data_IF_649815837877
#
_entry.id   IF_649815837877
#
_cell.length_a   1.000
_cell.length_b   1.000
_cell.length_c   1.000
_cell.angle_alpha   90.00
_cell.angle_beta   90.00
_cell.angle_gamma   90.00
#
_symmetry.space_group_name_H-M   'P 1'
#
loop_
_entity.id
_entity.type
_entity.pdbx_description
1 polymer ?
#
# COMPACT_ATOMS: atom_id res chain seq x y z
N UNK A 1 -7.46 -13.68 -13.69
CA UNK A 1 -7.43 -12.65 -12.67
C UNK A 1 -7.46 -12.25 -11.11
N UNK A 2 -8.08 -13.03 -10.41
CA UNK A 2 -7.95 -13.28 -9.03
C UNK A 2 -6.58 -13.93 -8.55
N UNK A 3 -6.09 -15.23 -9.41
CA UNK A 3 -4.74 -15.60 -8.94
C UNK A 3 -3.29 -14.57 -8.51
N UNK A 4 -3.36 -13.41 -9.11
CA UNK A 4 -2.03 -12.30 -9.39
C UNK A 4 -2.16 -11.40 -8.01
N UNK A 5 -3.35 -11.37 -7.16
CA UNK A 5 -3.42 -10.99 -5.79
C UNK A 5 -2.91 -11.67 -5.04
N UNK A 6 -2.53 -12.76 -5.01
CA UNK A 6 -2.01 -13.46 -3.73
C UNK A 6 -0.65 -13.07 -3.16
N UNK A 7 0.20 -12.75 -3.85
CA UNK A 7 1.64 -12.50 -3.54
C UNK A 7 1.81 -11.44 -3.18
N UNK A 8 0.87 -10.53 -2.51
CA UNK A 8 1.62 -8.89 -2.39
C UNK A 8 2.22 -9.14 -1.02
N UNK A 9 1.93 -9.39 0.12
CA UNK A 9 1.80 -9.29 1.27
C UNK A 9 2.21 -10.32 2.61
N UNK A 10 3.34 -11.09 2.22
CA UNK A 10 4.35 -11.68 3.30
C UNK A 10 5.40 -10.91 3.87
N UNK A 11 5.29 -9.70 3.85
CA UNK A 11 6.66 -9.04 4.32
C UNK A 11 6.22 -7.40 4.39
N UNK A 12 4.97 -6.84 5.66
CA UNK A 12 5.11 -5.71 5.77
C UNK A 12 5.59 -5.70 7.49
N UNK A 13 6.91 -5.95 7.83
CA UNK A 13 7.37 -5.60 8.62
C UNK A 13 8.89 -5.11 8.26
N UNK A 14 8.27 -3.83 7.65
CA UNK A 14 9.73 -3.10 6.96
C UNK A 14 10.59 -2.77 8.41
N UNK A 15 11.50 -3.34 8.56
CA UNK A 15 13.22 -3.43 9.11
C UNK A 15 13.11 -1.92 8.66
N UNK A 16 13.14 -0.74 9.74
CA UNK A 16 14.30 -0.08 9.67
C UNK A 16 15.23 -0.20 9.43
N UNK A 17 15.34 0.12 8.16
CA UNK A 17 16.85 -0.78 7.58
C UNK A 17 18.29 0.82 7.99
N UNK A 18 18.51 0.19 9.38
CA UNK A 18 19.96 0.65 9.77
C UNK A 18 20.49 1.06 8.28
N UNK A 19 21.18 1.72 7.49
CA UNK A 19 21.83 1.80 6.29
C UNK A 19 23.63 1.63 6.49
N UNK A 20 23.55 -0.01 6.78
CA UNK A 20 24.79 -0.22 6.26
C UNK A 20 24.94 -0.49 4.83
N UNK A 21 26.29 0.44 4.43
CA UNK A 21 26.63 0.80 2.98
C UNK A 21 27.00 -0.46 2.56
N UNK A 22 26.28 -0.86 1.75
CA UNK A 22 26.65 -1.27 0.29
C UNK A 22 26.16 -1.01 -0.79
N UNK A 23 26.14 -0.27 -1.77
CA UNK A 23 25.45 0.27 -3.28
C UNK A 23 25.76 -0.88 -3.83
N UNK A 24 24.88 -1.99 -4.65
CA UNK A 24 24.79 -2.68 -5.88
C UNK A 24 24.70 -0.97 -7.02
N UNK A 25 25.41 -1.05 -7.55
CA UNK A 25 25.56 -0.40 -8.99
C UNK A 25 24.25 -1.19 -9.57
N UNK A 26 23.55 0.16 -9.94
CA UNK A 26 22.28 0.14 -11.01
C UNK A 26 21.87 -1.26 -11.61
N UNK A 27 21.32 -2.14 -11.20
CA UNK A 27 21.22 -3.16 -12.37
C UNK A 27 19.57 -3.83 -11.69
N UNK A 28 18.84 -4.50 -12.40
CA UNK A 28 17.55 -5.49 -12.41
C UNK A 28 18.25 -6.18 -10.96
N UNK A 29 17.34 -6.09 -10.05
CA UNK A 29 16.89 -6.69 -9.19
C UNK A 29 17.73 -8.82 -9.41
N UNK A 30 19.03 -9.33 -8.76
CA UNK A 30 18.93 -10.57 -8.62
C UNK A 30 18.66 -11.42 -7.93
N UNK A 31 16.64 -11.60 -8.81
CA UNK A 31 15.90 -12.24 -8.28
C UNK A 31 16.41 -13.53 -7.75
N UNK A 32 17.07 -14.89 -8.19
CA UNK A 32 18.13 -15.59 -7.66
C UNK A 32 18.39 -15.55 -6.57
N UNK A 33 19.17 -14.46 -6.76
CA UNK A 33 20.20 -14.50 -5.30
C UNK A 33 18.70 -14.20 -3.97
N UNK A 34 18.06 -12.99 -4.39
CA UNK A 34 16.87 -12.50 -3.61
C UNK A 34 16.18 -14.00 -2.57
N UNK A 35 15.77 -14.98 -3.55
CA UNK A 35 14.92 -16.36 -3.02
C UNK A 35 15.97 -16.70 -2.68
N UNK A 36 16.98 -16.92 -2.95
CA UNK A 36 18.22 -17.80 -2.15
C UNK A 36 18.30 -17.44 -0.69
N UNK A 37 18.47 -16.08 -0.34
CA UNK A 37 18.52 -15.47 0.94
C UNK A 37 17.39 -15.77 1.65
N UNK A 38 16.12 -15.45 0.85
CA UNK A 38 14.72 -15.77 1.98
C UNK A 38 14.39 -16.92 1.75
N UNK A 39 14.13 -17.81 1.04
CA UNK A 39 14.72 -19.45 1.43
C UNK A 39 15.78 -20.80 2.20
N UNK A 40 16.81 -19.35 2.54
CA UNK A 40 17.78 -20.10 2.81
C UNK A 40 18.33 -21.39 2.27
N UNK A 41 17.99 -21.61 0.96
CA UNK A 41 18.38 -22.89 0.31
C UNK A 41 19.54 -22.01 -1.01
N UNK A 42 20.23 -23.09 -1.43
CA UNK A 42 21.74 -22.76 -2.28
C UNK A 42 20.83 -22.06 -3.58
N UNK A 43 21.87 -21.47 -4.38
CA UNK A 43 22.32 -20.64 -5.51
C UNK A 43 21.42 -21.53 -6.42
N UNK A 44 22.29 -23.37 -6.77
CA UNK A 44 22.42 -23.49 -7.71
C UNK A 44 20.81 -24.19 -7.95
N UNK A 45 20.53 -24.83 -6.29
CA UNK A 45 18.88 -25.42 -6.25
C UNK A 45 17.57 -24.50 -6.84
N UNK A 46 18.08 -22.85 -6.08
CA UNK A 46 17.11 -21.53 -7.27
C UNK A 46 16.93 -22.26 -8.71
N UNK A 47 18.14 -22.21 -9.15
CA UNK A 47 18.46 -21.89 -10.44
C UNK A 47 17.77 -23.12 -11.29
N UNK A 48 18.13 -24.26 -10.55
CA UNK A 48 17.74 -25.40 -11.30
C UNK A 48 16.34 -25.78 -11.01
N UNK A 49 15.42 -25.29 -9.59
CA UNK A 49 14.28 -25.37 -9.70
C UNK A 49 13.52 -24.20 -10.68
N UNK A 50 13.85 -23.44 -11.04
CA UNK A 50 13.79 -21.87 -12.01
C UNK A 50 13.49 -22.57 -13.05
N UNK A 51 14.63 -23.26 -13.38
CA UNK A 51 14.62 -23.81 -15.07
C UNK A 51 13.96 -24.49 -15.43
N UNK A 52 13.13 -25.74 -14.11
CA UNK A 52 12.18 -26.40 -14.26
C UNK A 52 10.66 -25.97 -14.70
N UNK A 53 10.72 -25.49 -13.51
CA UNK A 53 9.20 -24.37 -13.97
C UNK A 53 8.89 -23.45 -15.07
N UNK A 54 10.26 -23.14 -15.44
CA UNK A 54 10.38 -22.50 -16.72
C UNK A 54 10.34 -23.20 -18.01
N UNK A 55 10.21 -24.34 -18.09
CA UNK A 55 10.00 -25.75 -18.86
C UNK A 55 8.50 -26.09 -18.60
N UNK A 56 7.78 -25.47 -17.83
CA UNK A 56 6.25 -25.69 -17.65
C UNK A 56 6.18 -27.14 -16.94
N UNK A 57 7.25 -27.71 -16.19
CA UNK A 57 6.89 -28.77 -15.05
C UNK A 57 5.95 -27.81 -14.11
N UNK A 58 5.07 -28.61 -13.49
CA UNK A 58 4.00 -28.18 -12.00
C UNK A 58 5.35 -28.84 -11.02
N UNK A 59 4.70 -27.84 -9.92
CA UNK A 59 5.43 -28.44 -8.85
C UNK A 59 5.50 -30.08 -8.11
N UNK A 60 4.22 -30.72 -7.90
CA UNK A 60 4.22 -32.19 -7.89
C UNK A 60 4.88 -33.06 -8.76
N UNK A 61 5.29 -32.75 -10.07
CA UNK A 61 6.39 -33.23 -10.69
C UNK A 61 7.48 -32.97 -10.68
N UNK A 62 8.14 -31.78 -10.03
CA UNK A 62 9.19 -31.55 -9.75
C UNK A 62 9.97 -31.91 -8.63
N UNK A 63 8.84 -32.00 -7.46
CA UNK A 63 8.87 -32.69 -6.30
C UNK A 63 9.31 -34.21 -6.19
N UNK A 64 8.50 -34.95 -7.36
CA UNK A 64 8.45 -36.43 -7.32
C UNK A 64 9.87 -36.70 -8.22
N UNK A 65 9.71 -36.10 -9.10
CA UNK A 65 10.67 -36.69 -10.49
C UNK A 65 11.97 -36.27 -10.62
N UNK A 66 12.12 -35.05 -10.14
CA UNK A 66 13.36 -34.02 -9.83
C UNK A 66 14.21 -33.55 -9.20
N UNK A 67 13.99 -34.13 -8.08
CA UNK A 67 14.73 -34.02 -6.77
C UNK A 67 16.19 -34.07 -7.01
N UNK A 68 16.82 -35.06 -7.85
CA UNK A 68 18.23 -35.17 -7.48
C UNK A 68 18.66 -34.04 -8.54
N UNK A 69 17.67 -32.94 -9.53
CA UNK A 69 18.09 -31.93 -9.75
C UNK A 69 17.99 -31.00 -8.96
N UNK A 70 17.21 -30.75 -8.44
CA UNK A 70 16.53 -29.30 -7.52
C UNK A 70 17.58 -29.76 -5.59
N UNK A 71 18.68 -30.93 -6.19
CA UNK A 71 18.73 -31.16 -4.35
C UNK A 71 18.08 -31.60 -3.65
N UNK A 72 17.13 -32.58 -3.71
CA UNK A 72 15.60 -32.40 -2.87
C UNK A 72 15.10 -31.54 -2.40
N UNK A 73 14.97 -30.46 -2.72
CA UNK A 73 13.88 -29.36 -2.49
C UNK A 73 12.76 -29.96 -1.90
N UNK A 74 11.89 -29.84 -1.27
CA UNK A 74 10.47 -30.50 -1.05
C UNK A 74 9.53 -29.98 -1.36
N UNK A 75 8.33 -30.05 -1.33
CA UNK A 75 6.96 -29.75 -2.12
C UNK A 75 6.79 -28.15 -1.48
N UNK A 76 6.99 -28.14 -0.37
CA UNK A 76 6.61 -26.97 0.18
C UNK A 76 7.71 -25.76 -0.08
N UNK A 77 8.89 -26.12 0.27
CA UNK A 77 9.99 -25.13 -0.53
C UNK A 77 9.74 -24.89 -2.10
N UNK A 78 9.11 -25.95 -2.89
CA UNK A 78 8.61 -25.73 -4.16
C UNK A 78 7.87 -24.80 -4.31
N UNK A 79 6.72 -24.82 -3.69
CA UNK A 79 5.55 -24.27 -3.71
C UNK A 79 6.42 -22.64 -3.48
N UNK A 80 6.77 -22.17 -2.42
CA UNK A 80 7.16 -20.97 -1.98
C UNK A 80 8.27 -20.34 -2.71
N UNK A 81 9.20 -21.13 -3.64
CA UNK A 81 10.18 -20.80 -4.43
C UNK A 81 8.91 -20.12 -5.83
N UNK A 82 7.89 -21.18 -5.86
CA UNK A 82 7.19 -20.47 -7.36
C UNK A 82 6.43 -19.22 -6.80
N UNK A 83 5.75 -19.36 -6.14
CA UNK A 83 5.17 -17.82 -5.61
C UNK A 83 6.03 -16.89 -5.55
N UNK A 84 7.17 -16.92 -4.99
CA UNK A 84 8.30 -16.06 -4.57
C UNK A 84 8.79 -15.52 -5.99
N UNK A 85 9.16 -16.26 -7.04
CA UNK A 85 9.50 -16.07 -8.25
C UNK A 85 8.60 -15.28 -9.29
N UNK A 86 7.20 -15.61 -8.69
CA UNK A 86 6.46 -15.00 -9.57
C UNK A 86 5.91 -13.67 -8.95
N UNK A 87 6.01 -13.37 -7.84
CA UNK A 87 5.97 -12.32 -7.20
C UNK A 87 6.94 -11.13 -7.59
N UNK A 88 8.46 -11.82 -7.82
CA UNK A 88 9.58 -11.04 -7.98
C UNK A 88 9.69 -10.65 -9.70
N UNK A 89 9.02 -11.29 -10.30
CA UNK A 89 8.66 -11.64 -11.59
C UNK A 89 8.12 -10.14 -12.12
N UNK A 90 7.18 -10.29 -11.37
CA UNK A 90 5.49 -9.34 -11.23
C UNK A 90 6.19 -8.08 -11.20
N UNK A 91 6.98 -7.42 -9.90
CA UNK A 91 7.27 -6.42 -9.30
C UNK A 91 8.46 -6.06 -10.35
N UNK A 92 9.15 -6.74 -11.07
CA UNK A 92 10.49 -5.87 -11.70
C UNK A 92 9.59 -5.64 -13.33
N UNK A 93 8.95 -6.31 -13.75
CA UNK A 93 8.12 -5.87 -14.72
C UNK A 93 7.37 -5.18 -14.72
N UNK A 94 6.51 -4.71 -13.45
CA UNK A 94 5.98 -3.49 -13.03
C UNK A 94 6.87 -2.10 -12.52
N UNK A 95 8.01 -2.56 -12.29
CA UNK A 95 9.45 -1.21 -12.05
C UNK A 95 9.47 -0.60 -13.87
N UNK A 96 9.71 -1.71 -14.79
CA UNK A 96 9.98 -1.64 -16.18
C UNK A 96 8.97 -0.94 -16.70
N UNK A 97 7.32 -0.98 -16.24
CA UNK A 97 6.28 -0.52 -17.07
C UNK A 97 6.23 0.90 -16.86
N UNK A 98 6.63 0.93 -15.32
CA UNK A 98 6.63 2.71 -14.71
C UNK A 98 7.37 3.45 -15.36
N UNK A 99 8.99 3.23 -15.09
CA UNK A 99 9.83 3.51 -15.73
C UNK A 99 9.06 4.06 -17.02
N UNK A 100 9.30 3.04 -17.61
CA UNK A 100 8.91 3.42 -19.28
C UNK A 100 7.36 4.47 -19.10
N UNK A 101 6.68 4.84 -18.35
CA UNK A 101 5.51 5.35 -18.26
C UNK A 101 6.00 6.69 -18.11
N UNK A 102 6.44 6.79 -17.11
CA UNK A 102 7.69 8.18 -16.46
C UNK A 102 8.36 8.64 -17.53
N UNK A 103 8.88 8.12 -18.20
CA UNK A 103 9.63 8.43 -19.12
C UNK A 103 9.03 9.15 -20.62
N UNK A 104 8.17 8.61 -21.01
CA UNK A 104 7.07 9.15 -22.29
C UNK A 104 6.93 10.20 -22.12
N UNK A 105 6.70 10.69 -20.29
CA UNK A 105 5.71 11.74 -20.04
C UNK A 105 7.23 12.59 -19.81
N UNK A 106 8.64 12.18 -20.57
CA UNK A 106 9.52 13.20 -19.71
C UNK A 106 10.00 13.98 -18.53
N UNK A 107 9.34 13.42 -17.27
CA UNK A 107 9.51 13.57 -16.05
C UNK A 107 10.37 12.58 -15.15
N UNK A 108 10.90 11.65 -15.98
CA UNK A 108 11.34 10.87 -15.30
C UNK A 108 12.73 11.41 -14.77
N UNK A 109 13.51 11.31 -13.55
CA UNK A 109 15.04 11.71 -12.74
C UNK A 109 15.49 10.97 -12.48
N UNK A 110 16.87 10.98 -12.92
CA UNK A 110 17.80 9.72 -12.12
C UNK A 110 17.32 9.17 -10.28
N UNK A 111 17.16 10.32 -9.78
CA UNK A 111 16.42 9.73 -8.39
C UNK A 111 15.47 9.13 -8.14
N UNK A 112 14.27 9.42 -8.81
CA UNK A 112 12.72 8.91 -9.14
C UNK A 112 13.34 7.48 -9.96
N UNK A 113 14.11 7.24 -10.93
CA UNK A 113 14.88 5.64 -11.31
C UNK A 113 15.35 5.08 -10.46
N UNK A 114 16.18 5.64 -9.39
CA UNK A 114 17.08 4.70 -8.10
C UNK A 114 16.28 4.40 -7.63
N UNK A 115 15.15 5.43 -6.65
CA UNK A 115 14.18 5.22 -5.99
C UNK A 115 13.09 3.48 -6.34
N UNK A 116 12.47 3.73 -7.79
CA UNK A 116 12.04 2.59 -8.06
C UNK A 116 12.69 1.65 -8.46
N UNK A 117 14.27 1.43 -8.72
CA UNK A 117 14.66 0.22 -8.96
C UNK A 117 14.94 -0.39 -7.79
N UNK A 118 14.73 0.69 -6.58
CA UNK A 118 15.50 0.06 -4.85
C UNK A 118 14.18 -0.28 -4.12
N UNK A 119 13.04 -0.25 -4.61
CA UNK A 119 11.77 -0.59 -4.65
C UNK A 119 12.06 -2.24 -4.00
N UNK A 120 11.04 -2.65 -3.12
CA UNK A 120 11.04 -4.09 -2.77
C UNK A 120 9.80 -4.73 -2.54
N UNK A 121 8.84 -3.52 -2.56
CA UNK A 121 7.59 -4.25 -3.13
C UNK A 121 6.47 -3.19 -4.57
N UNK A 122 5.92 -3.80 -4.30
CA UNK A 122 4.64 -3.10 -5.92
C UNK A 122 4.06 -2.44 -5.27
N UNK A 123 3.78 -2.12 -3.66
CA UNK A 123 2.80 -0.91 -3.40
C UNK A 123 3.87 0.24 -3.66
N UNK A 124 5.44 -0.19 -3.01
CA UNK A 124 6.22 1.18 -3.04
C UNK A 124 6.34 1.84 -4.51
N UNK A 125 6.67 0.78 -5.57
CA UNK A 125 6.12 0.94 -6.88
C UNK A 125 5.17 2.02 -7.13
N UNK A 126 4.32 1.50 -6.62
CA UNK A 126 2.59 2.35 -6.83
C UNK A 126 2.44 3.61 -6.44
N UNK A 127 3.25 3.75 -5.26
CA UNK A 127 3.53 5.05 -4.57
C UNK A 127 4.27 5.85 -5.40
N UNK A 128 5.22 5.85 -5.91
CA UNK A 128 6.47 6.20 -6.14
C UNK A 128 5.77 6.78 -7.93
N UNK A 129 4.52 5.73 -8.56
CA UNK A 129 4.00 6.33 -9.73
C UNK A 129 3.32 6.90 -9.41
N UNK A 130 2.02 7.00 -8.32
CA UNK A 130 1.51 7.55 -8.26
C UNK A 130 0.53 9.15 -8.98
N UNK A 131 1.70 10.29 -8.35
CA UNK A 131 1.96 11.32 -9.49
C UNK A 131 1.74 11.37 -10.91
N UNK A 132 2.42 10.36 -11.11
CA UNK A 132 2.59 10.54 -12.89
C UNK A 132 1.20 9.68 -13.96
N UNK A 133 0.57 8.28 -12.76
CA UNK A 133 -0.52 7.69 -13.59
C UNK A 133 -1.29 8.95 -14.05
N UNK A 134 -1.97 8.38 -15.25
CA UNK A 134 -3.01 8.88 -15.54
C UNK A 134 -4.16 9.16 -14.63
N UNK A 135 -4.58 9.98 -14.49
CA UNK A 135 -6.01 10.66 -13.28
C UNK A 135 -7.13 10.69 -14.18
N UNK A 136 -8.22 9.93 -13.76
CA UNK A 136 -9.81 10.88 -13.87
C UNK A 136 -9.88 12.01 -13.15
N UNK A 137 -11.18 12.50 -13.91
CA UNK A 137 -11.31 13.87 -13.96
C UNK A 137 -11.20 13.86 -12.08
N UNK A 138 -10.58 14.69 -11.47
CA UNK A 138 -10.57 14.67 -9.85
C UNK A 138 -11.15 16.47 -10.19
N UNK A 139 -10.98 16.30 -8.41
CA UNK A 139 -11.29 18.02 -8.02
C UNK A 139 -9.88 18.87 -8.03
N UNK A 140 -8.85 18.50 -7.99
CA UNK A 140 -7.63 18.87 -8.70
C UNK A 140 -7.02 18.76 -9.80
N UNK A 141 -7.69 18.04 -10.79
CA UNK A 141 -7.27 17.89 -12.51
C UNK A 141 -8.20 18.87 -12.44
N UNK A 142 -9.75 19.04 -12.44
CA UNK A 142 -10.46 20.51 -12.66
C UNK A 142 -9.86 21.33 -12.72
N UNK A 143 -9.58 21.32 -11.23
CA UNK A 143 -8.70 22.82 -10.38
C UNK A 143 -7.29 23.06 -11.51
N UNK A 144 -7.04 22.44 -11.81
CA UNK A 144 -5.63 22.53 -12.51
C UNK A 144 -5.92 23.15 -14.02
N UNK A 145 -7.40 22.48 -14.44
CA UNK A 145 -7.89 22.38 -15.97
C UNK A 145 -8.17 24.42 -15.60
N UNK A 146 -8.51 24.47 -14.91
CA UNK A 146 -9.32 26.04 -14.74
C UNK A 146 -7.86 26.91 -13.78
N UNK A 147 -6.83 26.44 -14.20
CA UNK A 147 -5.93 27.32 -14.43
C UNK A 147 -5.11 27.89 -12.61
N UNK A 148 -5.53 27.18 -11.81
CA UNK A 148 -5.56 27.52 -10.08
C UNK A 148 -4.45 26.68 -10.04
N UNK A 149 -3.25 26.65 -10.46
CA UNK A 149 -2.00 25.17 -10.15
C UNK A 149 -1.29 26.78 -9.22
N UNK A 150 -1.01 28.28 -10.34
CA UNK A 150 0.16 28.90 -9.45
C UNK A 150 -0.11 29.25 -8.69
N UNK A 151 -2.13 29.60 -8.27
CA UNK A 151 -2.17 29.89 -7.09
C UNK A 151 -1.91 28.62 -5.62
N UNK A 152 -1.98 27.45 -5.68
CA UNK A 152 -1.75 26.50 -5.08
C UNK A 152 -0.27 26.78 -4.40
N UNK A 153 0.34 26.77 -5.93
CA UNK A 153 1.96 27.61 -5.57
C UNK A 153 2.45 28.70 -5.10
N UNK A 154 1.49 29.40 -5.02
CA UNK A 154 1.87 30.90 -4.09
C UNK A 154 1.48 30.81 -2.66
N UNK A 155 0.57 29.54 -2.47
CA UNK A 155 0.19 29.34 -0.76
C UNK A 155 1.55 28.74 -0.46
N UNK A 156 2.14 27.60 -1.05
CA UNK A 156 3.18 26.19 -0.65
C UNK A 156 4.48 27.26 -0.55
N UNK A 157 4.46 28.78 -0.83
CA UNK A 157 5.69 29.29 -0.50
C UNK A 157 5.67 29.74 0.97
N UNK A 158 4.43 29.67 1.67
CA UNK A 158 4.22 30.45 2.33
C UNK A 158 4.83 32.19 2.98
N UNK A 159 4.34 32.81 1.88
CA UNK A 159 4.94 34.21 1.69
C UNK A 159 4.30 35.29 1.86
N UNK A 160 2.94 35.32 2.06
CA UNK A 160 1.90 36.18 1.88
C UNK A 160 1.83 36.80 2.93
N UNK A 161 1.86 37.99 2.59
CA UNK A 161 1.44 39.56 3.19
C UNK A 161 0.69 40.29 3.21
N UNK A 162 -0.39 39.37 2.84
CA UNK A 162 -2.23 39.59 2.44
C UNK A 162 -2.74 38.89 2.58
N UNK A 163 -4.43 39.08 3.05
CA UNK A 163 -5.05 37.75 3.18
C UNK A 163 -5.22 37.07 1.34
N UNK A 164 -5.03 36.01 1.45
CA UNK A 164 -5.33 34.74 0.26
C UNK A 164 -6.34 35.22 -0.73
N UNK A 165 -7.18 35.64 -0.08
CA UNK A 165 -8.90 36.17 -0.84
C UNK A 165 -8.45 37.02 -1.79
N UNK A 166 -7.35 37.64 -1.92
CA UNK A 166 -6.89 39.28 -2.60
C UNK A 166 -6.09 38.53 -3.51
N UNK A 167 -5.50 37.83 -3.53
CA UNK A 167 -4.85 37.02 -4.62
C UNK A 167 -5.44 36.23 -5.06
N UNK A 168 -6.44 35.14 -4.65
CA UNK A 168 -7.45 34.62 -5.45
C UNK A 168 -8.20 34.99 -6.51
N UNK A 169 -8.69 36.32 -6.02
CA UNK A 169 -9.23 37.25 -6.61
C UNK A 169 -8.85 37.79 -8.29
N UNK A 170 -7.35 37.29 -8.30
CA UNK A 170 -6.83 37.89 -9.56
C UNK A 170 -7.27 36.00 -10.68
N UNK A 171 -7.57 35.32 -10.07
CA UNK A 171 -7.45 33.94 -10.50
C UNK A 171 -9.42 33.98 -11.11
N UNK A 172 -10.22 34.66 -10.59
CA UNK A 172 -11.65 34.73 -11.10
C UNK A 172 -11.63 35.09 -12.68
N UNK A 173 -12.37 33.95 -13.36
CA UNK A 173 -12.58 34.13 -14.86
C UNK A 173 -13.88 33.46 -14.86
N UNK A 174 -15.34 34.07 -15.60
CA UNK A 174 -15.85 33.49 -16.12
C UNK A 174 -15.49 32.45 -17.44
N UNK A 175 -14.74 32.60 -18.05
CA UNK A 175 -14.30 31.86 -18.97
C UNK A 175 -13.67 30.42 -18.56
N UNK A 176 -13.19 30.29 -17.29
CA UNK A 176 -12.54 29.30 -16.36
C UNK A 176 -13.62 28.65 -15.59
N UNK A 177 -15.02 29.16 -15.56
CA UNK A 177 -15.75 29.03 -14.44
C UNK A 177 -15.61 28.91 -13.02
N UNK A 178 -14.61 29.93 -12.97
CA UNK A 178 -14.15 30.81 -11.56
C UNK A 178 -14.79 31.94 -11.33
N UNK A 179 -15.89 31.99 -10.64
CA UNK A 179 -16.92 32.76 -10.35
C UNK A 179 -16.42 33.57 -9.61
N UNK A 180 -15.56 32.95 -7.48
CA UNK A 180 -15.59 33.74 -6.79
C UNK A 180 -14.25 33.63 -6.64
N UNK A 181 -13.50 34.23 -5.65
CA UNK A 181 -12.31 33.94 -5.15
C UNK A 181 -11.94 33.30 -4.37
N UNK A 182 -13.33 32.45 -3.58
CA UNK A 182 -12.98 31.30 -2.34
C UNK A 182 -13.08 30.05 -3.05
N UNK A 183 -14.48 30.09 -4.77
CA UNK A 183 -13.59 28.72 -5.64
C UNK A 183 -12.64 28.63 -5.91
N UNK A 184 -12.02 29.58 -6.51
CA UNK A 184 -10.16 29.67 -6.49
C UNK A 184 -9.21 29.34 -5.34
N UNK A 185 -9.55 29.71 -4.21
CA UNK A 185 -9.06 29.14 -3.16
C UNK A 185 -9.81 27.58 -2.75
N UNK A 186 -10.73 27.21 -2.93
CA UNK A 186 -10.83 25.57 -2.93
C UNK A 186 -10.25 25.20 -3.51
N UNK A 187 -10.05 25.63 -5.22
CA UNK A 187 -9.41 24.85 -6.45
C UNK A 187 -7.85 24.40 -5.76
N UNK A 188 -7.68 25.60 -5.36
CA UNK A 188 -6.03 25.82 -4.85
C UNK A 188 -5.55 24.28 -4.07
N UNK A 189 -6.31 24.33 -2.91
CA UNK A 189 -6.63 23.68 -1.77
C UNK A 189 -6.43 22.39 -2.23
N UNK A 190 -7.46 21.92 -3.02
CA UNK A 190 -8.05 20.57 -3.85
C UNK A 190 -6.53 20.31 -4.61
N UNK A 191 -6.00 21.35 -4.93
CA UNK A 191 -4.94 20.71 -5.86
C UNK A 191 -3.47 20.07 -4.40
N UNK A 192 -3.38 20.95 -3.08
CA UNK A 192 -2.57 21.08 -2.48
C UNK A 192 -2.86 19.95 -1.77
N UNK A 193 -3.95 19.04 -1.62
CA UNK A 193 -4.28 18.11 -0.78
C UNK A 193 -4.03 16.76 -1.94
N UNK A 194 -4.43 16.67 -3.49
CA UNK A 194 -4.21 15.67 -4.41
C UNK A 194 -2.60 15.54 -4.06
N UNK A 195 -1.80 16.68 -4.16
CA UNK A 195 -0.17 16.48 -3.87
C UNK A 195 0.41 15.84 -2.72
N UNK A 196 -0.22 16.06 -1.58
CA UNK A 196 0.09 15.86 -0.35
C UNK A 196 -0.28 14.02 -0.33
N UNK A 197 -1.19 14.07 -0.61
CA UNK A 197 -1.89 12.45 -0.79
C UNK A 197 -0.90 11.78 -1.63
N UNK A 198 -0.71 12.11 -3.04
CA UNK A 198 0.83 11.37 -3.73
C UNK A 198 1.54 11.45 -3.38
N UNK A 199 2.49 12.12 -2.87
CA UNK A 199 3.63 11.74 -1.73
C UNK A 199 3.61 10.72 -1.18
N UNK A 200 4.60 9.74 -1.72
CA UNK A 200 5.17 8.22 -1.54
C UNK A 200 6.08 8.43 0.49
N UNK A 201 6.88 9.03 0.48
CA UNK A 201 6.94 9.22 1.72
C UNK A 201 6.00 9.68 3.09
N UNK A 202 4.82 10.39 2.41
CA UNK A 202 3.85 10.60 3.32
C UNK A 202 2.99 9.38 3.41
N UNK A 203 3.08 8.63 2.60
CA UNK A 203 1.88 6.97 2.64
C UNK A 203 2.92 6.16 3.31
N UNK A 204 3.86 6.07 3.04
CA UNK A 204 4.76 5.02 3.69
C UNK A 204 4.64 5.28 5.62
N UNK A 205 4.85 7.01 5.77
CA UNK A 205 5.00 6.77 7.30
C UNK A 205 3.79 6.51 7.40
N UNK A 206 2.66 7.25 7.06
CA UNK A 206 1.20 7.00 7.74
C UNK A 206 0.70 5.16 7.46
N UNK A 207 1.10 4.36 7.01
CA UNK A 207 0.70 2.78 6.72
C UNK A 207 1.75 2.40 7.54
N UNK A 208 2.70 3.03 7.82
CA UNK A 208 3.76 1.84 8.98
C UNK A 208 3.16 2.54 10.24
N UNK A 209 2.66 3.60 10.49
CA UNK A 209 2.27 3.86 11.73
C UNK A 209 0.66 3.66 12.25
N UNK A 210 -0.01 3.33 11.07
CA UNK A 210 -1.11 2.78 11.22
C UNK A 210 -1.08 1.01 11.66
N UNK A 211 -0.08 0.66 10.65
CA UNK A 211 0.37 -0.71 11.25
C UNK A 211 0.44 -0.90 13.01
N UNK A 212 1.64 0.14 13.11
CA UNK A 212 2.25 0.05 14.36
C UNK A 212 1.52 0.04 15.50
N UNK A 213 0.17 1.37 15.18
CA UNK A 213 -0.38 1.93 16.52
C UNK A 213 -1.86 1.57 15.81
N UNK A 214 -2.44 1.22 15.16
CA UNK A 214 -3.60 1.40 14.84
C UNK A 214 -4.16 0.12 15.53
N UNK A 215 -5.73 0.09 15.71
CA UNK A 215 -6.73 -0.27 16.35
C UNK A 215 -7.52 -0.63 15.24
N UNK A 216 -7.86 -2.29 15.04
CA UNK A 216 -8.99 -2.55 14.42
C UNK A 216 -10.41 -2.65 15.35
N UNK A 217 -11.54 -1.89 14.71
CA UNK A 217 -12.37 -2.13 15.61
C UNK A 217 -13.52 -2.71 14.96
N UNK A 218 -14.48 -3.46 15.62
CA UNK A 218 -15.84 -3.79 15.45
C UNK A 218 -17.33 -3.30 16.62
N UNK A 219 -17.80 -2.50 15.92
CA UNK A 219 -19.12 -2.16 15.92
C UNK A 219 -20.35 -3.03 15.33
N UNK A 220 -21.41 -3.12 16.48
CA UNK A 220 -22.66 -3.38 16.07
C UNK A 220 -23.37 -2.49 15.27
N UNK A 221 -24.07 -2.76 14.01
CA UNK A 221 -25.09 -2.05 13.71
C UNK A 221 -26.54 -1.56 14.38
N UNK A 222 -26.53 -2.63 15.01
CA UNK A 222 -27.86 -2.79 16.31
C UNK A 222 -27.67 -3.47 17.30
N UNK A 223 -27.22 -3.13 18.44
CA UNK A 223 -26.75 -3.40 19.57
C UNK A 223 -27.58 -4.81 20.51
N UNK A 224 -29.34 -4.48 20.14
CA UNK A 224 -29.93 -5.00 20.47
C UNK A 224 -30.16 -6.30 19.71
N UNK A 225 -29.61 -6.41 18.82
CA UNK A 225 -29.84 -7.65 18.05
C UNK A 225 -28.83 -9.27 18.11
N UNK A 226 -29.81 -10.03 18.83
CA UNK A 226 -28.97 -11.38 18.80
C UNK A 226 -28.17 -11.80 17.45
N UNK A 227 -27.01 -12.40 17.52
CA UNK A 227 -26.14 -12.34 16.93
C UNK A 227 -25.14 -13.37 17.19
N UNK A 228 -24.84 -14.31 16.25
CA UNK A 228 -23.65 -15.28 16.42
C UNK A 228 -21.57 -14.49 16.76
N UNK A 229 -22.14 -13.05 16.63
CA UNK A 229 -21.35 -11.81 16.60
C UNK A 229 -20.98 -10.86 17.79
N UNK A 230 -22.09 -10.98 18.54
CA UNK A 230 -21.99 -10.30 19.96
C UNK A 230 -20.46 -10.39 20.49
N UNK A 231 -19.80 -10.75 20.46
CA UNK A 231 -18.58 -10.97 20.88
C UNK A 231 -17.34 -9.65 20.19
N UNK A 232 -18.06 -9.57 19.08
CA UNK A 232 -17.84 -8.34 18.16
C UNK A 232 -18.21 -6.99 18.38
N UNK A 233 -19.04 -6.81 18.99
CA UNK A 233 -20.03 -5.30 19.10
C UNK A 233 -19.16 -4.31 19.82
N UNK A 234 -18.18 -4.50 20.45
CA UNK A 234 -17.55 -3.19 20.93
C UNK A 234 -16.28 -3.84 21.33
N UNK A 235 -15.54 -4.02 19.32
CA UNK A 235 -14.41 -5.26 19.70
C UNK A 235 -13.28 -4.08 19.56
N UNK A 236 -12.12 -4.11 20.05
CA UNK A 236 -11.11 -3.30 19.69
C UNK A 236 -9.71 -4.33 20.01
N UNK A 237 -8.88 -4.50 18.52
CA UNK A 237 -7.14 -5.12 19.06
C UNK A 237 -6.74 -4.22 18.27
N UNK A 238 -4.91 -3.87 19.02
CA UNK A 238 -4.16 -3.79 18.20
C UNK A 238 -3.62 -4.28 16.31
N UNK A 239 -4.18 -3.53 15.53
CA UNK A 239 -3.79 -4.30 13.80
C UNK A 239 -2.37 -5.06 13.89
N UNK A 240 -1.32 -4.73 15.04
CA UNK A 240 -0.29 -6.01 14.46
C UNK A 240 -0.29 -6.92 15.37
N UNK A 241 -1.28 -7.07 16.26
CA UNK A 241 -1.80 -8.13 17.16
C UNK A 241 -2.64 -8.85 17.15
N UNK A 242 -3.90 -8.70 16.07
CA UNK A 242 -5.22 -9.25 15.45
C UNK A 242 -4.77 -10.98 15.29
N UNK A 243 -5.76 -11.20 15.79
CA UNK A 243 -5.62 -12.80 15.49
C UNK A 243 -6.21 -12.82 13.61
N UNK A 244 -6.03 -14.31 13.27
CA UNK A 244 -6.59 -14.43 12.14
C UNK A 244 -8.09 -14.84 12.02
N UNK A 245 -8.41 -15.75 12.96
CA UNK A 245 -9.70 -15.81 12.84
C UNK A 245 -10.80 -15.11 13.10
N UNK A 246 -10.14 -14.06 13.89
CA UNK A 246 -11.12 -12.50 13.93
C UNK A 246 -11.06 -11.92 13.33
N UNK A 247 -10.16 -11.98 12.55
CA UNK A 247 -10.35 -10.91 11.22
C UNK A 247 -11.09 -11.36 10.55
N UNK A 248 -11.23 -12.96 10.17
CA UNK A 248 -12.55 -13.49 9.17
C UNK A 248 -13.51 -13.50 9.94
N UNK A 249 -13.82 -13.30 11.18
CA UNK A 249 -15.19 -13.50 11.81
C UNK A 249 -15.61 -12.57 11.78
N UNK A 250 -14.69 -10.83 11.78
CA UNK A 250 -15.01 -9.44 11.75
C UNK A 250 -15.77 -9.44 10.11
N UNK A 251 -15.00 -9.99 9.56
CA UNK A 251 -15.28 -9.89 7.82
C UNK A 251 -16.45 -10.48 7.31
N UNK A 252 -16.93 -11.69 8.02
CA UNK A 252 -18.06 -12.05 7.66
C UNK A 252 -19.27 -11.03 8.47
N UNK A 253 -19.34 -10.85 9.38
CA UNK A 253 -19.89 -10.33 10.45
C UNK A 253 -20.56 -8.82 9.29
N UNK A 254 -18.98 -8.15 9.24
CA UNK A 254 -19.50 -7.22 8.14
C UNK A 254 -20.23 -7.56 6.94
N UNK A 255 -20.19 -8.59 6.51
CA UNK A 255 -20.44 -9.18 4.54
C UNK A 255 -21.89 -9.19 4.90
N UNK A 256 -21.89 -10.28 6.13
CA UNK A 256 -23.80 -10.51 6.69
C UNK A 256 -24.76 -8.69 7.53
N UNK A 257 -24.14 -7.70 7.28
CA UNK A 257 -24.08 -6.36 7.97
C UNK A 257 -24.71 -6.54 9.18
N UNK A 258 -24.10 -7.47 10.06
CA UNK A 258 -24.62 -7.13 11.53
C UNK A 258 -23.48 -6.02 11.75
N UNK A 259 -22.11 -6.17 11.51
CA UNK A 259 -20.92 -5.13 12.17
C UNK A 259 -20.36 -3.89 11.11
N UNK A 260 -20.29 -3.52 11.76
CA UNK A 260 -19.28 -2.64 11.12
C UNK A 260 -17.65 -2.23 11.08
N UNK A 261 -16.72 -2.42 10.56
CA UNK A 261 -15.37 -2.62 10.60
C UNK A 261 -14.77 -1.93 10.25
N UNK A 262 -13.69 -1.19 11.04
CA UNK A 262 -12.79 -0.06 10.50
C UNK A 262 -11.41 -0.18 11.22
N UNK A 263 -10.37 0.13 10.68
CA UNK A 263 -8.70 0.70 11.13
C UNK A 263 -8.91 1.89 11.57
N UNK A 264 -8.60 1.80 12.94
CA UNK A 264 -8.89 3.59 13.37
C UNK A 264 -7.20 3.82 13.61
N UNK A 265 -6.62 4.83 13.22
CA UNK A 265 -5.51 5.46 13.11
C UNK A 265 -4.99 6.10 13.86
N UNK A 266 -3.72 6.20 14.63
CA UNK A 266 -3.33 7.57 15.46
C UNK A 266 -3.03 8.96 14.64
N UNK A 267 -4.39 9.17 14.19
CA UNK A 267 -4.96 10.50 13.47
C UNK A 267 -4.33 11.73 13.68
N UNK A 268 -4.19 12.41 15.25
CA UNK A 268 -3.19 13.47 15.65
C UNK A 268 -2.03 13.26 15.17
N UNK A 269 -1.41 12.50 15.83
CA UNK A 269 0.30 11.86 15.14
C UNK A 269 0.67 12.20 13.53
N UNK A 270 -0.67 11.31 12.83
CA UNK A 270 -0.70 11.64 11.41
C UNK A 270 -0.47 13.33 10.78
N UNK A 271 -1.67 13.66 11.17
CA UNK A 271 -1.79 14.93 11.00
C UNK A 271 -0.38 16.41 11.13
N UNK A 272 0.08 16.13 12.80
CA UNK A 272 1.27 16.88 12.81
C UNK A 272 2.37 16.48 12.20
N UNK A 273 2.72 15.14 11.89
CA UNK A 273 3.66 14.54 11.24
C UNK A 273 3.45 15.75 9.35
N UNK A 274 2.27 15.94 9.02
CA UNK A 274 1.77 16.22 7.82
C UNK A 274 1.81 17.58 7.74
N UNK A 275 1.81 18.41 8.64
CA UNK A 275 1.77 19.87 8.79
C UNK A 275 3.38 20.00 9.63
N UNK A 276 4.38 19.27 10.07
CA UNK A 276 5.65 19.87 10.47
C UNK A 276 6.35 19.30 8.73
N UNK A 277 6.14 18.64 8.20
CA UNK A 277 6.81 18.51 6.85
C UNK A 277 6.02 19.54 6.12
N UNK A 278 5.10 20.31 6.02
CA UNK A 278 4.75 20.94 5.09
C UNK A 278 4.70 22.76 5.60
N UNK A 279 4.39 22.78 6.65
CA UNK A 279 4.95 24.31 6.89
C UNK A 279 5.95 24.25 7.46
N UNK A 280 6.57 25.01 7.03
CA UNK A 280 8.34 25.39 6.61
C UNK A 280 8.32 26.62 7.85
N UNK A 281 7.16 27.84 7.15
CA UNK A 281 7.07 29.11 7.99
C UNK A 281 5.92 29.18 8.24
N UNK A 282 5.36 29.70 9.44
CA UNK A 282 4.44 29.89 10.19
C UNK A 282 4.27 31.77 9.58
N UNK A 283 2.80 31.18 8.79
CA UNK A 283 2.37 32.84 8.30
C UNK A 283 1.05 32.74 8.54
N UNK A 284 0.33 33.60 9.17
CA UNK A 284 -0.95 34.23 9.37
C UNK A 284 -2.15 33.60 8.17
N UNK A 285 -1.80 33.57 6.80
CA UNK A 285 -2.85 33.57 5.93
C UNK A 285 -2.47 32.07 5.26
N UNK A 286 -1.38 31.73 5.31
CA UNK A 286 -1.03 30.28 4.43
C UNK A 286 -1.82 29.08 5.44
N UNK A 287 -1.05 29.20 6.50
CA UNK A 287 -1.10 28.14 7.36
C UNK A 287 -1.94 27.45 7.74
N UNK A 288 -3.15 28.22 7.79
CA UNK A 288 -5.10 28.03 8.13
C UNK A 288 -4.91 26.90 6.85
N UNK A 289 -4.86 27.24 5.69
CA UNK A 289 -5.10 27.22 4.48
C UNK A 289 -4.57 26.01 4.25
N UNK A 290 -2.85 25.69 4.38
CA UNK A 290 -2.55 24.08 4.59
C UNK A 290 -2.92 23.62 5.36
N UNK A 291 -3.12 23.78 6.99
CA UNK A 291 -3.77 22.72 7.68
C UNK A 291 -4.78 22.39 7.11
N UNK A 292 -6.24 23.09 6.69
CA UNK A 292 -7.14 22.69 5.93
C UNK A 292 -7.19 21.54 5.16
N UNK A 293 -6.10 21.85 4.05
CA UNK A 293 -5.65 21.26 3.08
C UNK A 293 -4.60 19.53 3.43
N UNK A 294 -4.24 19.65 4.35
CA UNK A 294 -3.34 18.41 4.88
C UNK A 294 -5.07 17.23 5.46
N UNK A 295 -5.76 17.87 6.37
CA UNK A 295 -7.07 17.19 6.80
C UNK A 295 -7.90 16.56 5.76
N UNK A 296 -8.17 17.64 4.84
CA UNK A 296 -8.74 17.11 3.69
C UNK A 296 -8.12 15.98 2.61
N UNK A 297 -6.82 16.06 2.81
CA UNK A 297 -5.96 14.65 1.91
C UNK A 297 -6.09 13.92 2.81
N UNK A 298 -5.73 13.77 4.54
CA UNK A 298 -5.59 12.81 4.90
C UNK A 298 -7.35 12.02 5.11
N UNK A 299 -8.54 12.79 5.46
CA UNK A 299 -9.53 11.88 5.64
C UNK A 299 -10.09 11.61 4.23
N UNK A 300 -10.03 12.32 3.01
CA UNK A 300 -10.48 11.85 1.77
C UNK A 300 -9.82 11.35 0.89
N UNK A 301 -8.59 11.38 1.06
CA UNK A 301 -7.82 11.12 0.14
C UNK A 301 -6.56 9.38 0.39
N UNK A 302 -6.23 9.72 1.91
CA UNK A 302 -5.05 8.79 2.35
C UNK A 302 -5.91 7.78 3.41
N UNK A 303 -6.41 8.04 4.31
CA UNK A 303 -7.18 7.44 5.26
C UNK A 303 -8.08 6.28 5.17
N UNK A 304 -8.93 6.24 3.81
CA UNK A 304 -9.63 5.26 3.36
C UNK A 304 -9.15 4.14 2.43
N UNK A 305 -7.92 4.72 2.06
CA UNK A 305 -7.22 3.77 0.65
C UNK A 305 -6.21 3.10 1.61
N UNK A 306 -5.73 3.64 2.90
CA UNK A 306 -4.48 3.04 3.66
C UNK A 306 -5.33 1.72 4.23
N UNK A 307 -6.54 1.97 4.99
CA UNK A 307 -7.59 1.51 5.68
C UNK A 307 -7.73 0.31 4.82
N UNK A 308 -8.23 0.38 3.25
CA UNK A 308 -8.63 -0.59 2.45
C UNK A 308 -6.98 -1.58 2.12
N UNK A 309 -6.03 -0.94 2.05
CA UNK A 309 -4.77 -1.54 2.06
C UNK A 309 -4.51 -2.90 3.53
N UNK A 310 -4.57 -2.23 4.30
CA UNK A 310 -4.19 -2.63 5.66
C UNK A 310 -5.27 -3.95 5.88
N UNK A 311 -6.33 -3.59 5.63
CA UNK A 311 -7.72 -5.02 6.28
C UNK A 311 -7.65 -6.19 4.92
N UNK A 312 -6.94 -5.33 4.04
CA UNK A 312 -7.08 -6.71 2.50
C UNK A 312 -5.63 -7.34 2.93
N UNK A 313 -4.64 -6.73 3.47
CA UNK A 313 -3.60 -7.35 3.96
C UNK A 313 -3.69 -8.66 5.29
N UNK A 314 -4.17 -7.92 6.23
CA UNK A 314 -5.18 -9.06 7.41
C UNK A 314 -5.77 -10.13 6.83
N UNK A 315 -6.63 -9.45 6.03
CA UNK A 315 -7.54 -10.67 5.73
C UNK A 315 -6.72 -11.57 4.66
N UNK A 316 -5.95 -11.54 3.79
CA UNK A 316 -4.80 -12.61 3.38
C UNK A 316 -4.11 -13.75 4.05
N UNK A 317 -3.45 -12.62 4.84
CA UNK A 317 -2.77 -12.83 6.57
C UNK A 317 -3.81 -14.51 6.68
N UNK A 318 -4.70 -14.06 7.30
CA UNK A 318 -6.06 -14.47 7.84
C UNK A 318 -6.13 -15.72 7.00
N UNK A 319 -6.70 -15.62 5.65
CA UNK A 319 -7.22 -16.75 5.10
C UNK A 319 -5.97 -17.88 4.49
N UNK A 320 -4.73 -17.69 4.48
CA UNK A 320 -3.06 -18.23 4.38
C UNK A 320 -3.22 -19.07 5.80
N UNK A 321 -3.23 -18.39 6.98
CA UNK A 321 -3.81 -19.25 8.14
C UNK A 321 -4.48 -20.30 8.14
N UNK A 322 -5.76 -20.10 7.91
CA UNK A 322 -6.92 -20.79 8.17
C UNK A 322 -6.19 -22.19 7.04
N UNK A 323 -6.21 -21.55 5.66
CA UNK A 323 -5.84 -23.06 5.11
C UNK A 323 -4.59 -23.66 5.40
N UNK A 324 -4.23 -23.35 5.81
CA UNK A 324 -2.74 -24.06 6.84
C UNK A 324 -2.90 -24.96 8.01
N UNK A 325 -4.27 -24.51 8.61
CA UNK A 325 -4.45 -25.00 9.62
C UNK A 325 -5.56 -25.81 9.67
N UNK A 326 -6.30 -25.75 8.36
CA UNK A 326 -7.23 -26.85 7.59
C UNK A 326 -6.38 -28.46 6.97
N UNK A 327 -5.15 -27.42 6.50
CA UNK A 327 -4.20 -27.88 5.41
C UNK A 327 -3.87 -29.70 7.00
N UNK A 328 -3.03 -28.64 7.93
CA UNK A 328 -2.33 -30.14 8.54
C UNK A 328 -4.02 -30.52 9.60
N UNK A 329 -4.82 -30.28 9.39
CA UNK A 329 -5.98 -31.22 10.17
C UNK A 329 -6.10 -32.17 9.22
N UNK A 330 -6.89 -31.97 8.12
CA UNK A 330 -6.71 -33.17 7.10
C UNK A 330 -5.29 -34.29 7.17
N UNK A 331 -4.43 -33.47 7.18
CA UNK A 331 -3.15 -34.43 6.94
C UNK A 331 -3.41 -35.59 8.02
N UNK A 332 -3.57 -34.86 9.30
CA UNK A 332 -3.86 -35.50 10.78
C UNK A 332 -5.09 -36.60 10.83
N UNK A 333 -6.16 -36.16 10.13
CA UNK A 333 -7.23 -37.26 10.08
C UNK A 333 -6.71 -37.98 9.07
N UNK A 334 -5.95 -38.06 8.08
CA UNK A 334 -5.82 -38.84 7.31
C UNK A 334 -5.06 -39.97 7.19
N UNK A 335 -4.14 -39.52 7.94
CA UNK A 335 -3.07 -40.14 8.98
C UNK A 335 -3.53 -40.82 9.75
N UNK A 336 -4.71 -40.84 10.16
CA UNK A 336 -5.06 -42.07 11.69
C UNK A 336 -5.31 -44.04 11.03
N UNK A 337 -4.38 -44.09 12.16
CA UNK A 337 -4.75 -45.51 11.88
C UNK A 337 -5.86 -46.15 11.56
N UNK A 338 -6.19 -47.11 11.08
CA UNK A 338 -7.73 -47.96 10.59
C UNK A 338 -7.91 -48.32 12.01
N UNK A 339 -9.36 -48.03 11.69
CA UNK A 339 -9.84 -48.24 13.51
C UNK A 339 -10.21 -49.72 13.40
N UNK A 340 -9.35 -51.02 14.42
CA UNK A 340 -9.78 -52.65 14.22
C UNK A 340 -11.22 -52.84 14.75
#
# INVERSE_FOLDING_TARGET
>A
MKRLRKLLISSIIYPCAKQNGNRPSGGTMDIIQKIKEELQVEKWQVEAAVKLIDEGNTIPFISRYRKEVTGSLNDEQLRNLDERLTYLRSLEDKKEQVLKSIEEQGKLTDDLKEKILAAQTLVVVEDLYRPYRPKRKTRASIAKEKGLEPLAEYILRQEATEPLLNEAAKYVSEEKEVKTPEEALQGAQDIIAETISDDADHRLYIRNITVEEGIVTGTAKDEKAQSVYEMYYNFEEPVKKIAGHRVLALNRGEAEKVLTVKVNAPVERILRYLEKKLITKENEYTTPVICAAVEDSYDRLIAPAIEREIRNDLTEKAEDGAINVFGKNLEQLLLQPPIA
#
